data_IF_593061862600
#
_entry.id   IF_593061862600
#
_cell.length_a   1.000
_cell.length_b   1.000
_cell.length_c   1.000
_cell.angle_alpha   90.00
_cell.angle_beta   90.00
_cell.angle_gamma   90.00
#
_symmetry.space_group_name_H-M   'P 1'
#
loop_
_entity.id
_entity.type
_entity.pdbx_description
1 polymer ?
#
# COMPACT_ATOMS: atom_id res chain seq x y z
N UNK A 1 -4.88 57.08 -38.20
CA UNK A 1 -5.55 56.83 -37.25
C UNK A 1 -4.84 56.57 -36.04
N UNK A 2 -4.57 56.56 -35.25
CA UNK A 2 -4.31 56.74 -33.57
C UNK A 2 -5.64 55.98 -33.04
N UNK A 3 -5.03 54.50 -32.59
CA UNK A 3 -6.39 53.74 -31.68
C UNK A 3 -5.97 54.06 -30.59
N UNK A 4 -6.79 54.90 -29.74
CA UNK A 4 -6.43 55.51 -28.33
C UNK A 4 -6.17 54.17 -27.59
N UNK A 5 -4.46 53.89 -27.29
CA UNK A 5 -4.05 52.92 -26.23
C UNK A 5 -4.91 52.46 -25.25
N UNK A 6 -5.60 53.27 -24.60
CA UNK A 6 -6.62 52.74 -23.68
C UNK A 6 -7.52 51.54 -23.81
N UNK A 7 -7.90 52.18 -25.45
CA UNK A 7 -8.94 51.07 -25.60
C UNK A 7 -8.35 49.32 -25.84
N UNK A 8 -7.15 49.72 -26.87
CA UNK A 8 -6.32 48.27 -26.65
C UNK A 8 -6.50 47.96 -25.14
N UNK A 9 -5.64 48.58 -24.13
CA UNK A 9 -5.12 47.96 -22.77
C UNK A 9 -6.25 46.99 -22.28
N UNK A 10 -7.82 47.84 -22.79
CA UNK A 10 -9.14 47.40 -21.89
C UNK A 10 -8.89 46.36 -22.44
N UNK A 11 -9.04 45.67 -24.02
CA UNK A 11 -9.84 44.63 -24.78
C UNK A 11 -8.90 43.78 -24.25
N UNK A 12 -7.11 44.02 -24.13
CA UNK A 12 -6.18 43.50 -23.88
C UNK A 12 -6.19 42.90 -22.79
N UNK A 13 -6.85 43.54 -21.26
CA UNK A 13 -7.02 42.94 -20.24
C UNK A 13 -8.38 41.90 -20.25
N UNK A 14 -9.60 42.38 -20.54
CA UNK A 14 -10.55 41.13 -20.97
C UNK A 14 -10.42 40.53 -21.76
N UNK A 15 -9.23 39.97 -22.63
CA UNK A 15 -9.28 38.74 -23.49
C UNK A 15 -8.15 37.86 -22.50
N UNK A 16 -7.56 38.36 -21.60
CA UNK A 16 -6.13 37.76 -21.13
C UNK A 16 -6.75 36.91 -19.73
N UNK A 17 -7.90 37.97 -19.04
CA UNK A 17 -7.93 37.16 -17.92
C UNK A 17 -8.95 35.84 -17.93
N UNK A 18 -10.16 35.88 -18.48
CA UNK A 18 -11.08 34.55 -18.39
C UNK A 18 -9.78 32.96 -19.13
N UNK A 19 -8.54 33.35 -20.01
CA UNK A 19 -7.72 32.43 -20.21
C UNK A 19 -6.63 31.95 -19.10
N UNK A 20 -6.52 33.04 -18.44
CA UNK A 20 -5.62 33.06 -16.95
C UNK A 20 -6.17 32.44 -15.91
N UNK A 21 -7.43 32.91 -15.64
CA UNK A 21 -8.02 32.35 -14.73
C UNK A 21 -8.50 30.98 -15.17
N UNK A 22 -8.91 30.84 -15.85
CA UNK A 22 -9.05 29.37 -16.55
C UNK A 22 -7.75 28.09 -16.50
N UNK A 23 -6.64 28.71 -16.93
CA UNK A 23 -5.68 27.77 -16.79
C UNK A 23 -4.77 27.96 -14.96
N UNK A 24 -5.02 29.01 -14.09
CA UNK A 24 -5.07 28.90 -13.41
C UNK A 24 -5.75 27.81 -12.31
N UNK A 25 -7.01 27.68 -12.60
CA UNK A 25 -8.46 27.09 -11.71
C UNK A 25 -7.61 25.74 -12.45
N UNK A 26 -7.11 25.37 -13.73
CA UNK A 26 -6.85 23.94 -14.15
C UNK A 26 -5.22 23.21 -13.58
N UNK A 27 -4.50 24.25 -13.31
CA UNK A 27 -2.98 24.08 -12.43
C UNK A 27 -3.34 23.60 -11.01
N UNK A 28 -4.50 24.54 -9.92
CA UNK A 28 -4.34 24.25 -9.25
C UNK A 28 -4.74 22.70 -8.51
N UNK A 29 -5.42 22.18 -9.36
CA UNK A 29 -5.59 20.50 -8.57
C UNK A 29 -4.54 19.60 -8.55
N UNK A 30 -3.37 19.93 -9.11
CA UNK A 30 -2.23 19.18 -9.47
C UNK A 30 -1.63 19.83 -8.65
N UNK A 31 -1.49 21.08 -8.29
CA UNK A 31 -0.61 21.26 -7.26
C UNK A 31 -1.00 21.14 -6.11
N UNK A 32 -2.45 21.42 -5.51
CA UNK A 32 -2.87 20.51 -4.36
C UNK A 32 -2.67 19.15 -4.30
N UNK A 33 -2.88 18.31 -5.13
CA UNK A 33 -2.50 17.04 -4.72
C UNK A 33 -0.92 16.84 -4.80
N UNK A 34 0.12 17.13 -5.64
CA UNK A 34 1.09 17.43 -4.98
C UNK A 34 2.32 17.96 -3.22
N UNK A 35 1.05 18.71 -3.18
CA UNK A 35 1.54 19.66 -1.71
C UNK A 35 0.86 18.70 -1.02
N UNK A 36 -0.40 17.77 -0.99
CA UNK A 36 -0.94 17.11 -0.18
C UNK A 36 -0.26 15.79 -0.27
N UNK A 37 0.18 15.37 -1.13
CA UNK A 37 1.56 14.14 -0.97
C UNK A 37 2.80 14.31 0.25
N UNK A 38 3.13 15.82 -0.50
CA UNK A 38 4.27 16.06 0.29
C UNK A 38 4.03 16.33 2.04
N UNK A 39 2.60 16.81 2.57
CA UNK A 39 2.25 17.28 4.07
C UNK A 39 1.77 15.32 4.37
N UNK A 40 1.20 15.00 3.55
CA UNK A 40 0.91 13.79 4.12
C UNK A 40 1.95 12.25 4.14
N UNK A 41 3.16 12.83 3.43
CA UNK A 41 3.95 11.88 3.74
C UNK A 41 5.01 12.37 4.88
N UNK A 42 5.09 13.38 5.56
CA UNK A 42 5.20 14.42 6.39
C UNK A 42 4.81 14.05 7.70
N UNK A 43 3.53 13.67 7.66
CA UNK A 43 2.21 13.04 9.00
C UNK A 43 2.20 11.89 9.28
N UNK A 44 2.45 10.90 7.89
CA UNK A 44 2.90 9.54 8.03
C UNK A 44 3.95 9.08 8.65
N UNK A 45 3.76 8.23 10.10
CA UNK A 45 5.01 8.30 10.81
C UNK A 45 5.83 7.10 9.55
N UNK A 46 7.03 6.64 9.73
CA UNK A 46 7.88 5.88 9.26
C UNK A 46 7.13 4.67 9.10
N UNK A 47 7.18 3.90 7.76
CA UNK A 47 6.12 2.48 7.99
C UNK A 47 7.34 1.61 9.28
N UNK A 48 6.49 0.92 10.08
CA UNK A 48 6.41 0.27 11.13
C UNK A 48 7.07 -1.08 10.70
N UNK A 49 8.12 -1.52 10.93
CA UNK A 49 8.60 -2.71 10.03
C UNK A 49 9.42 -2.90 9.33
N UNK A 50 9.67 -4.35 8.58
CA UNK A 50 10.85 -4.51 7.55
C UNK A 50 9.62 -4.49 6.53
N UNK A 51 10.53 -3.40 5.10
CA UNK A 51 9.66 -3.22 4.07
C UNK A 51 8.90 -4.00 3.25
N UNK A 52 7.42 -4.09 2.81
CA UNK A 52 6.83 -5.04 2.47
C UNK A 52 7.08 -6.03 1.39
N UNK A 53 8.38 -5.83 0.43
CA UNK A 53 8.56 -6.40 -0.38
C UNK A 53 10.00 -7.72 -0.09
N UNK A 54 10.48 -7.07 1.43
CA UNK A 54 11.28 -8.34 2.64
C UNK A 54 10.57 -9.36 2.46
N UNK A 55 9.18 -8.99 3.33
CA UNK A 55 8.37 -9.70 3.61
C UNK A 55 7.26 -10.59 2.43
N UNK A 56 7.28 -10.03 1.50
CA UNK A 56 6.46 -10.69 0.88
C UNK A 56 7.85 -11.86 0.07
N UNK A 57 8.99 -11.46 0.08
CA UNK A 57 10.52 -12.70 -0.58
C UNK A 57 10.41 -13.79 0.92
N UNK A 58 10.30 -13.25 2.41
CA UNK A 58 10.16 -14.45 3.03
C UNK A 58 9.63 -15.23 3.80
N UNK A 59 8.22 -14.36 3.29
CA UNK A 59 6.40 -15.21 3.13
C UNK A 59 7.09 -16.55 1.70
N UNK A 60 7.08 -16.34 0.69
CA UNK A 60 7.35 -16.82 -0.59
C UNK A 60 8.94 -18.11 -0.11
N UNK A 61 9.91 -17.39 0.78
CA UNK A 61 10.94 -18.53 0.98
C UNK A 61 10.88 -19.19 2.33
N UNK A 62 10.01 -19.24 3.24
CA UNK A 62 8.90 -19.96 4.28
C UNK A 62 8.23 -20.87 3.51
N UNK A 63 7.29 -20.46 2.97
CA UNK A 63 6.25 -21.48 1.78
C UNK A 63 6.60 -22.45 1.29
N UNK A 64 7.86 -21.99 0.50
CA UNK A 64 8.85 -23.27 -0.16
C UNK A 64 9.59 -24.14 0.83
N UNK A 65 9.86 -23.47 1.81
CA UNK A 65 10.34 -24.97 3.19
C UNK A 65 9.29 -25.79 3.80
N UNK A 66 8.19 -25.22 3.98
CA UNK A 66 7.21 -25.90 4.45
C UNK A 66 6.70 -26.77 3.03
N UNK A 67 6.59 -26.80 2.09
CA UNK A 67 6.67 -27.57 0.99
C UNK A 67 7.50 -28.81 0.89
N UNK A 68 9.39 -28.07 0.56
CA UNK A 68 10.15 -29.22 1.14
C UNK A 68 10.34 -29.84 2.16
N UNK A 69 9.44 -29.68 3.18
CA UNK A 69 10.06 -30.75 4.39
C UNK A 69 8.98 -32.03 3.99
N UNK A 70 9.79 -33.11 4.35
CA UNK A 70 9.35 -34.42 3.73
C UNK A 70 8.50 -34.99 4.96
N UNK A 71 7.54 -36.35 5.27
CA UNK A 71 6.12 -35.92 5.28
C UNK A 71 6.89 -37.04 7.00
N UNK A 72 7.89 -37.36 6.76
CA UNK A 72 8.78 -37.91 7.88
C UNK A 72 9.27 -36.69 8.54
N UNK A 73 9.51 -35.58 8.59
CA UNK A 73 10.01 -34.72 9.14
C UNK A 73 9.52 -34.56 10.81
N UNK A 74 10.19 -34.37 11.68
CA UNK A 74 9.99 -33.99 13.21
C UNK A 74 8.34 -33.13 13.38
N UNK A 75 7.33 -33.29 13.88
CA UNK A 75 6.28 -32.76 14.14
C UNK A 75 6.65 -31.21 14.95
N UNK A 76 7.74 -30.86 15.57
CA UNK A 76 8.59 -30.00 15.84
C UNK A 76 8.58 -28.85 14.51
N UNK A 77 9.28 -29.48 13.50
CA UNK A 77 9.96 -28.69 12.92
C UNK A 77 8.57 -28.23 11.86
N UNK A 78 7.45 -28.59 11.82
CA UNK A 78 5.95 -28.52 10.66
C UNK A 78 5.84 -27.21 11.47
N UNK A 79 5.70 -27.63 12.94
CA UNK A 79 5.15 -26.98 14.14
C UNK A 79 5.76 -25.37 14.26
N UNK A 80 6.92 -25.32 14.05
CA UNK A 80 7.82 -24.32 13.60
C UNK A 80 7.91 -23.57 12.74
N UNK A 81 8.02 -23.95 11.82
CA UNK A 81 7.99 -23.42 10.02
C UNK A 81 6.72 -22.86 10.27
N UNK A 82 4.87 -23.55 10.27
CA UNK A 82 4.04 -22.81 10.52
C UNK A 82 4.00 -21.82 11.55
N UNK A 83 4.57 -21.66 12.66
CA UNK A 83 4.74 -20.32 13.14
C UNK A 83 5.34 -19.57 12.61
N UNK A 84 6.49 -19.75 11.75
CA UNK A 84 7.08 -18.24 11.71
C UNK A 84 6.75 -18.47 9.98
N UNK A 85 5.55 -18.67 9.61
CA UNK A 85 4.96 -18.46 8.45
C UNK A 85 3.73 -17.23 8.99
N UNK A 86 3.35 -18.31 10.13
CA UNK A 86 2.10 -17.22 10.82
C UNK A 86 2.39 -15.71 11.32
N UNK A 87 3.54 -15.63 11.91
CA UNK A 87 3.81 -14.61 11.93
C UNK A 87 4.14 -13.28 11.19
N UNK A 88 5.01 -14.06 9.96
CA UNK A 88 5.43 -13.32 8.49
C UNK A 88 3.93 -12.91 7.92
N UNK A 89 2.76 -13.44 8.23
CA UNK A 89 1.51 -13.30 7.67
C UNK A 89 1.16 -12.28 8.23
N UNK A 90 0.57 -12.28 9.89
CA UNK A 90 0.48 -10.85 10.80
C UNK A 90 1.15 -9.62 10.48
N UNK A 91 2.62 -9.95 10.61
CA UNK A 91 3.50 -8.78 10.02
C UNK A 91 3.41 -8.22 8.99
N UNK A 92 2.94 -8.95 7.56
CA UNK A 92 2.11 -8.63 6.19
C UNK A 92 0.81 -7.67 6.54
N UNK A 93 0.34 -8.40 7.24
CA UNK A 93 -1.38 -7.62 7.51
C UNK A 93 -1.15 -6.44 7.92
N UNK A 94 -0.24 -6.39 8.96
CA UNK A 94 -0.47 -5.00 9.62
C UNK A 94 0.45 -3.78 8.80
N UNK A 95 1.60 -4.26 8.27
CA UNK A 95 1.77 -3.73 7.12
C UNK A 95 1.04 -2.64 5.75
N UNK A 96 -0.12 -3.51 5.50
CA UNK A 96 -0.95 -3.73 4.44
C UNK A 96 -2.10 -2.55 5.24
N UNK A 97 -2.45 -2.57 6.73
CA UNK A 97 -3.40 -2.45 7.53
C UNK A 97 -4.87 -3.13 7.66
N UNK A 98 -4.46 -4.53 7.13
CA UNK A 98 -5.66 -5.41 7.13
C UNK A 98 -5.80 -6.45 8.89
N UNK A 99 -6.62 -6.67 9.17
CA UNK A 99 -7.12 -6.99 10.06
C UNK A 99 -6.82 -8.76 9.98
N UNK A 100 -6.38 -9.39 11.19
CA UNK A 100 -6.19 -10.88 11.57
C UNK A 100 -6.33 -11.35 13.01
N UNK A 101 -6.47 -12.62 12.97
CA UNK A 101 -7.03 -13.34 13.93
C UNK A 101 -5.75 -14.88 14.11
N UNK A 102 -5.15 -14.54 13.24
CA UNK A 102 -3.74 -15.75 13.40
C UNK A 102 -3.63 -15.89 14.96
N UNK A 103 -3.21 -14.83 16.06
CA UNK A 103 -2.26 -14.98 17.75
C UNK A 103 -3.68 -15.47 18.32
N UNK A 104 -5.29 -15.11 18.26
CA UNK A 104 -6.11 -16.23 19.05
C UNK A 104 -6.43 -17.15 18.80
N UNK A 105 -6.76 -17.12 17.77
CA UNK A 105 -7.40 -18.84 16.60
C UNK A 105 -6.46 -19.86 17.27
N UNK A 106 -6.62 -21.09 18.56
CA UNK A 106 -5.98 -22.16 18.67
C UNK A 106 -5.29 -22.68 17.55
N UNK A 107 -4.01 -23.28 18.05
CA UNK A 107 -3.84 -24.40 16.68
C UNK A 107 -4.66 -24.99 16.14
N UNK A 108 -4.50 -25.79 14.86
CA UNK A 108 -5.51 -27.07 14.46
C UNK A 108 -6.27 -26.28 13.14
N UNK A 109 -7.35 -27.11 12.73
CA UNK A 109 -8.33 -26.56 11.47
C UNK A 109 -8.41 -25.14 11.15
N UNK A 110 -8.96 -24.36 12.39
CA UNK A 110 -9.59 -23.23 12.55
C UNK A 110 -8.44 -22.09 11.77
N UNK A 111 -7.37 -22.37 12.66
CA UNK A 111 -5.91 -21.84 12.30
C UNK A 111 -5.76 -21.57 10.83
N UNK A 112 -5.49 -22.37 10.11
CA UNK A 112 -5.77 -23.21 9.35
C UNK A 112 -6.63 -22.55 8.27
N UNK A 113 -7.68 -22.59 8.43
CA UNK A 113 -8.55 -21.21 7.55
C UNK A 113 -8.69 -19.81 7.58
N UNK A 114 -8.22 -19.73 8.95
CA UNK A 114 -8.08 -18.42 9.11
C UNK A 114 -6.34 -18.03 7.91
N UNK A 115 -6.01 -18.66 8.16
CA UNK A 115 -4.51 -18.57 7.23
C UNK A 115 -4.69 -18.45 5.77
N UNK A 116 -5.76 -19.09 4.98
CA UNK A 116 -6.26 -19.61 3.62
C UNK A 116 -6.59 -18.18 3.78
N UNK A 117 -7.79 -17.17 4.47
CA UNK A 117 -8.41 -15.98 4.76
C UNK A 117 -7.52 -15.13 4.11
N UNK A 118 -6.59 -15.04 5.36
CA UNK A 118 -5.67 -13.92 5.56
C UNK A 118 -4.71 -14.26 4.12
N UNK A 119 -4.02 -15.07 3.50
CA UNK A 119 -3.25 -15.75 2.23
C UNK A 119 -3.97 -14.25 1.39
N UNK A 120 -5.19 -14.97 1.36
CA UNK A 120 -6.30 -14.39 -0.06
C UNK A 120 -6.58 -12.92 0.41
N UNK A 121 -6.86 -12.34 1.52
CA UNK A 121 -6.88 -10.44 1.81
C UNK A 121 -5.15 -10.30 1.13
N UNK A 122 -4.44 -10.93 1.76
CA UNK A 122 -2.93 -10.26 1.40
C UNK A 122 -3.07 -9.72 -0.10
N UNK A 123 -3.10 -11.45 -1.26
CA UNK A 123 -3.70 -11.04 -2.53
C UNK A 123 -4.24 -9.94 -3.11
N UNK A 124 -6.02 -10.10 -2.65
CA UNK A 124 -6.60 -8.43 -3.12
C UNK A 124 -5.73 -7.36 -2.47
N UNK A 125 -4.33 -7.10 -1.56
CA UNK A 125 -4.36 -5.97 -1.83
C UNK A 125 -2.78 -6.03 -2.58
N UNK A 126 -2.61 -6.86 -3.76
CA UNK A 126 -1.50 -6.53 -4.40
C UNK A 126 0.00 -7.92 -4.04
N UNK A 127 -0.15 -8.50 -2.65
CA UNK A 127 0.73 -9.09 -2.20
C UNK A 127 0.76 -10.45 -2.88
N UNK A 128 2.06 -10.61 -2.99
CA UNK A 128 2.40 -11.89 -4.36
C UNK A 128 2.90 -13.16 -2.48
N UNK A 129 1.79 -13.39 -2.07
CA UNK A 129 1.53 -14.94 -1.59
C UNK A 129 1.22 -15.82 -2.13
N UNK A 130 2.14 -16.71 -1.82
CA UNK A 130 1.85 -18.20 -2.65
C UNK A 130 0.51 -18.86 -2.84
#
# INVERSE_FOLDING_TARGET
>A
MAVPIGNVLGYAAVCIVPPAMFWLSAKVPRLIDSAGEYLRRRRLPPPDGPPIERLAADLRRVHRALERLPDNAPVVRRRATNQAYDTLLAQACHAVGEQHWLDTVPDGVEREVERLRVEESLRRCGLAVP
#
